data_IF_060413525930
#
_entry.id   IF_060413525930
#
_cell.length_a   1.000
_cell.length_b   1.000
_cell.length_c   1.000
_cell.angle_alpha   90.00
_cell.angle_beta   90.00
_cell.angle_gamma   90.00
#
_symmetry.space_group_name_H-M   'P 1'
#
loop_
_entity.id
_entity.type
_entity.pdbx_description
1 polymer ?
#
# COMPACT_ATOMS: atom_id res chain seq x y z
N UNK A 1 3.01 -2.31 -13.46
CA UNK A 1 2.28 -1.73 -12.33
C UNK A 1 0.89 -1.40 -12.87
N UNK A 2 -0.01 -1.93 -12.23
CA UNK A 2 -1.65 -1.39 -12.65
C UNK A 2 -1.86 -0.49 -12.13
N UNK A 3 -1.85 0.79 -13.06
CA UNK A 3 -3.05 1.57 -12.44
C UNK A 3 -4.31 1.81 -11.60
N UNK A 4 -4.70 1.91 -10.36
CA UNK A 4 -5.67 1.53 -9.70
C UNK A 4 -6.51 3.20 -9.62
N UNK A 5 -7.49 3.13 -10.53
CA UNK A 5 -8.30 4.98 -10.85
C UNK A 5 -9.11 4.59 -9.97
N UNK A 6 -9.37 4.02 -9.16
CA UNK A 6 -10.16 4.24 -7.69
C UNK A 6 -9.21 4.68 -6.76
N UNK A 7 -8.51 4.08 -6.49
CA UNK A 7 -7.34 4.78 -5.48
C UNK A 7 -6.96 6.44 -5.78
N UNK A 8 -6.46 6.33 -7.18
CA UNK A 8 -5.95 7.87 -7.49
C UNK A 8 -7.23 8.51 -7.35
N UNK A 9 -8.47 8.53 -8.18
CA UNK A 9 -9.85 9.22 -7.53
C UNK A 9 -10.38 8.94 -6.74
N UNK A 10 -10.12 8.63 -5.40
CA UNK A 10 -10.15 8.81 -4.14
C UNK A 10 -9.95 9.78 -3.20
N UNK A 11 -7.96 9.84 -3.40
CA UNK A 11 -6.57 10.39 -3.16
C UNK A 11 -7.04 11.48 -3.85
N UNK A 12 -7.38 11.78 -4.49
CA UNK A 12 -7.60 12.94 -5.68
C UNK A 12 -8.88 13.81 -5.63
N UNK A 13 -10.03 13.22 -5.46
CA UNK A 13 -11.53 14.07 -5.51
C UNK A 13 -11.86 14.08 -4.21
N UNK A 14 -11.48 13.24 -3.01
CA UNK A 14 -12.14 13.15 -1.99
C UNK A 14 -10.76 13.73 -0.56
N UNK A 15 -11.22 14.13 0.57
CA UNK A 15 -10.51 14.47 1.23
C UNK A 15 -10.02 13.24 1.93
N UNK A 16 -10.16 11.41 1.92
CA UNK A 16 -9.39 10.38 2.39
C UNK A 16 -8.37 10.48 2.04
N UNK A 17 -7.79 9.80 3.21
CA UNK A 17 -6.22 9.65 3.23
C UNK A 17 -6.03 7.91 3.27
N UNK A 18 -5.47 7.55 2.31
CA UNK A 18 -5.45 6.61 1.64
C UNK A 18 -3.84 5.71 2.90
N UNK A 19 -3.76 4.86 3.60
CA UNK A 19 -2.68 4.46 3.94
C UNK A 19 -2.84 2.60 3.44
N UNK A 20 -1.68 1.93 3.28
CA UNK A 20 -1.81 1.06 3.05
C UNK A 20 -1.00 -0.13 4.03
N UNK A 21 -1.75 -1.02 4.30
CA UNK A 21 -1.51 -2.34 5.41
C UNK A 21 -0.56 -3.44 4.61
N UNK A 22 0.54 -3.66 4.60
CA UNK A 22 1.46 -4.62 3.63
C UNK A 22 2.86 -3.94 4.48
N UNK A 23 3.79 -5.48 4.59
CA UNK A 23 4.90 -5.64 4.53
C UNK A 23 6.32 -5.63 3.17
N UNK A 24 5.48 -5.73 2.28
CA UNK A 24 5.78 -6.35 0.95
C UNK A 24 5.96 -5.31 -0.03
N UNK A 25 7.45 -5.20 0.16
CA UNK A 25 8.58 -4.15 -0.40
C UNK A 25 7.62 -3.78 -1.86
N UNK A 26 6.81 -4.50 -3.21
CA UNK A 26 6.79 -4.04 -4.36
C UNK A 26 5.04 -3.83 -4.02
N UNK A 27 4.53 -4.21 -3.45
CA UNK A 27 2.95 -3.67 -2.89
C UNK A 27 3.01 -2.43 -2.21
N UNK A 28 3.85 -2.15 -1.64
CA UNK A 28 4.65 -0.72 -1.02
C UNK A 28 4.88 0.25 -2.24
N UNK A 29 5.61 -0.09 -3.15
CA UNK A 29 5.70 0.64 -4.50
C UNK A 29 4.63 0.73 -4.99
N UNK A 30 3.75 -0.09 -5.54
CA UNK A 30 2.52 -0.22 -6.37
C UNK A 30 1.55 1.10 -5.49
N UNK A 31 1.28 1.31 -4.05
CA UNK A 31 0.63 1.47 -3.24
C UNK A 31 0.78 3.35 -3.32
N UNK A 32 2.54 3.51 -2.78
CA UNK A 32 3.08 4.65 -2.96
C UNK A 32 2.41 5.47 -4.81
N UNK A 33 2.47 4.85 -5.90
CA UNK A 33 2.32 4.89 -7.15
C UNK A 33 0.74 5.27 -7.45
N UNK A 34 -0.23 4.80 -6.38
CA UNK A 34 -1.52 4.47 -6.09
C UNK A 34 -2.18 5.50 -5.59
N UNK A 35 -1.40 6.75 -4.95
CA UNK A 35 -1.70 8.01 -3.72
C UNK A 35 -1.98 7.39 -2.50
N UNK A 36 -0.89 6.16 -2.15
CA UNK A 36 -0.81 5.57 -0.13
C UNK A 36 0.03 7.41 -0.21
N UNK A 37 -0.82 7.55 1.35
CA UNK A 37 0.29 8.80 2.28
C UNK A 37 0.90 8.65 3.66
N UNK A 38 0.52 6.68 3.62
CA UNK A 38 1.42 6.21 4.48
C UNK A 38 1.10 4.45 4.64
N UNK A 39 1.88 3.77 5.65
CA UNK A 39 1.82 2.68 5.49
C UNK A 39 1.81 1.92 6.88
N UNK A 40 1.03 1.24 7.32
CA UNK A 40 1.00 0.08 7.98
C UNK A 40 1.45 -1.03 8.10
N UNK A 41 2.20 -1.50 9.04
CA UNK A 41 2.74 -3.15 9.84
C UNK A 41 2.37 -3.36 10.67
N UNK A 42 2.38 -4.74 10.85
CA UNK A 42 2.30 -5.18 11.96
C UNK A 42 2.79 -6.54 12.30
N UNK A 43 3.27 -7.11 13.47
CA UNK A 43 3.88 -8.41 13.58
C UNK A 43 3.50 -9.86 12.66
N UNK A 44 2.04 -9.97 12.01
CA UNK A 44 1.46 -10.89 11.51
C UNK A 44 2.07 -10.93 10.19
N UNK A 45 1.96 -9.17 9.58
CA UNK A 45 2.57 -9.34 8.25
C UNK A 45 3.89 -9.03 7.95
N UNK A 46 4.93 -8.77 8.98
CA UNK A 46 6.66 -8.68 9.12
C UNK A 46 7.02 -10.51 8.45
N UNK A 47 5.99 -11.29 9.29
CA UNK A 47 6.48 -12.73 9.90
C UNK A 47 5.90 -13.30 8.34
N UNK A 48 4.74 -12.93 7.70
CA UNK A 48 4.29 -13.01 6.80
C UNK A 48 5.60 -12.63 5.38
N UNK A 49 5.78 -11.58 5.33
CA UNK A 49 6.68 -10.76 4.31
C UNK A 49 8.07 -11.76 4.35
N UNK A 50 8.95 -11.65 5.73
CA UNK A 50 9.71 -12.69 5.68
C UNK A 50 10.23 -14.26 5.21
N UNK A 51 8.89 -14.82 5.88
CA UNK A 51 8.42 -16.30 4.87
C UNK A 51 8.34 -16.19 3.34
N UNK A 52 7.86 -15.84 2.81
CA UNK A 52 7.48 -15.54 1.79
C UNK A 52 8.77 -14.98 0.32
N UNK A 53 9.19 -13.90 1.28
CA UNK A 53 10.15 -12.87 0.45
C UNK A 53 11.58 -12.47 1.40
N UNK A 54 12.62 -13.39 2.15
CA UNK A 54 13.11 -13.51 3.21
C UNK A 54 14.44 -12.37 2.74
#
# INVERSE_FOLDING_TARGET
MSENKFLKWMTSETQTVYWHDSAVVSELEEAMANGAKGVTTNPFLINATLKSDP
#
